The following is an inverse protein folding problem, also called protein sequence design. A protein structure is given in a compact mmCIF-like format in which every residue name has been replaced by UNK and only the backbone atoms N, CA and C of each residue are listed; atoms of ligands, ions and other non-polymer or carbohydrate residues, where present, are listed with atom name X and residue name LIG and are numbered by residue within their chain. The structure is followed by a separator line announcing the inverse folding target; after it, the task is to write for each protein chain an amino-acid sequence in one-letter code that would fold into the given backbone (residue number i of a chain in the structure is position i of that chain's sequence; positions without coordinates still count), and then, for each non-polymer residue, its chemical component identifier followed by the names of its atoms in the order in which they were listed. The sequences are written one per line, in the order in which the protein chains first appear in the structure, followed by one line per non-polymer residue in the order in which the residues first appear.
data_IF_597213484339
#
_entry.id   IF_597213484339
#
_cell.length_a   1.000
_cell.length_b   1.000
_cell.length_c   1.000
_cell.angle_alpha   90.00
_cell.angle_beta   90.00
_cell.angle_gamma   90.00
#
_symmetry.space_group_name_H-M   'P 1'
#
loop_
_entity.id
_entity.type
_entity.pdbx_description
1 polymer ?
#
# COMPACT_ATOMS: atom_id res chain seq x y z
N UNK A 1 24.77 -16.03 2.66
CA UNK A 1 24.15 -17.30 3.10
C UNK A 1 22.52 -17.00 2.63
N UNK A 2 21.61 -16.40 3.15
CA UNK A 2 20.40 -15.88 2.92
C UNK A 2 20.19 -15.55 1.61
N UNK A 3 21.41 -14.85 0.83
CA UNK A 3 21.17 -14.23 -0.78
C UNK A 3 21.48 -15.89 -1.31
N UNK A 4 22.59 -16.59 -1.15
CA UNK A 4 22.77 -17.88 -1.91
C UNK A 4 21.29 -18.86 -1.56
N UNK A 5 20.57 -18.94 -0.73
CA UNK A 5 19.47 -19.43 -0.46
C UNK A 5 18.22 -18.71 -1.74
N UNK A 6 17.81 -17.51 -1.75
CA UNK A 6 17.12 -16.82 -2.68
C UNK A 6 17.42 -17.26 -3.55
N UNK A 7 18.51 -17.01 -3.99
CA UNK A 7 18.93 -17.27 -5.57
C UNK A 7 18.61 -18.58 -6.36
N UNK A 8 18.70 -19.54 -5.30
CA UNK A 8 18.78 -21.00 -5.63
C UNK A 8 17.25 -21.37 -5.53
N UNK A 9 15.99 -20.58 -4.64
CA UNK A 9 14.91 -20.41 -4.38
C UNK A 9 13.93 -19.78 -5.72
N UNK A 10 14.91 -18.24 -6.08
CA UNK A 10 14.17 -18.23 -7.57
C UNK A 10 14.45 -19.03 -8.85
N UNK A 11 15.84 -19.67 -8.70
CA UNK A 11 15.60 -20.58 -9.78
C UNK A 11 14.77 -21.96 -9.81
N UNK A 12 14.39 -22.33 -8.42
CA UNK A 12 13.50 -23.44 -8.33
C UNK A 12 12.18 -23.24 -8.77
N UNK A 13 11.71 -21.56 -8.71
CA UNK A 13 10.41 -21.33 -9.22
C UNK A 13 10.30 -20.67 -10.16
N UNK A 14 11.02 -21.28 -11.27
CA UNK A 14 11.32 -21.15 -12.62
C UNK A 14 12.19 -19.97 -13.34
N UNK A 15 12.46 -18.92 -12.34
CA UNK A 15 13.50 -17.95 -13.27
C UNK A 15 14.30 -18.31 -13.96
N UNK A 16 14.22 -17.56 -14.94
CA UNK A 16 16.07 -17.60 -15.98
C UNK A 16 17.23 -17.03 -15.24
N UNK A 17 17.79 -17.42 -15.73
CA UNK A 17 19.25 -16.46 -15.11
C UNK A 17 19.21 -15.16 -15.64
N UNK A 18 18.68 -14.81 -16.73
CA UNK A 18 18.45 -13.43 -17.52
C UNK A 18 17.23 -12.78 -16.30
N UNK A 19 16.13 -13.17 -16.32
CA UNK A 19 15.49 -12.87 -14.95
C UNK A 19 15.92 -12.64 -13.77
N UNK A 20 16.68 -13.59 -13.40
CA UNK A 20 16.93 -13.17 -12.30
C UNK A 20 18.43 -12.47 -12.03
N UNK A 21 18.79 -11.98 -13.22
CA UNK A 21 20.14 -10.92 -12.87
C UNK A 21 19.49 -9.69 -13.63
N UNK A 22 18.29 -9.30 -14.04
CA UNK A 22 17.13 -8.15 -13.89
C UNK A 22 16.86 -7.97 -13.10
N UNK A 23 15.74 -8.58 -12.02
CA UNK A 23 15.45 -8.42 -10.71
C UNK A 23 16.72 -7.86 -9.72
N UNK A 24 17.95 -8.33 -9.88
CA UNK A 24 18.93 -7.64 -8.78
C UNK A 24 19.35 -6.46 -9.56
N UNK A 25 19.24 -6.01 -11.08
CA UNK A 25 19.84 -4.92 -11.57
C UNK A 25 18.37 -3.59 -11.21
N UNK A 26 17.33 -4.15 -11.53
CA UNK A 26 16.12 -3.56 -10.69
C UNK A 26 16.42 -2.83 -9.50
N UNK A 27 16.62 -3.88 -8.54
CA UNK A 27 17.05 -3.68 -7.03
C UNK A 27 18.09 -3.07 -6.59
N UNK A 28 18.81 -3.33 -7.43
CA UNK A 28 20.12 -2.26 -7.28
C UNK A 28 20.18 -0.52 -7.96
N UNK A 29 18.87 -0.74 -9.16
CA UNK A 29 18.62 0.70 -9.19
C UNK A 29 17.64 1.59 -8.61
N UNK A 30 16.79 0.82 -7.56
CA UNK A 30 16.07 1.34 -6.30
C UNK A 30 17.10 1.92 -5.53
N UNK A 31 18.19 1.44 -5.11
CA UNK A 31 19.31 1.67 -4.06
C UNK A 31 19.71 2.94 -4.63
N UNK A 32 20.27 2.77 -6.14
CA UNK A 32 21.24 4.33 -6.77
C UNK A 32 19.80 5.47 -6.90
N UNK A 33 18.77 5.43 -7.84
CA UNK A 33 17.80 6.41 -7.41
C UNK A 33 17.86 6.94 -6.14
N UNK A 34 17.84 5.92 -4.88
CA UNK A 34 17.72 6.52 -3.70
C UNK A 34 18.59 7.34 -3.21
N UNK A 35 19.96 7.27 -3.66
CA UNK A 35 21.42 8.33 -3.38
C UNK A 35 21.28 9.20 -4.42
N UNK A 36 20.08 9.72 -4.98
CA UNK A 36 20.23 10.79 -5.90
C UNK A 36 19.47 11.88 -4.77
N UNK A 37 20.02 12.91 -5.03
CA UNK A 37 19.87 14.42 -3.91
C UNK A 37 20.09 15.78 -4.54
N UNK A 38 19.23 16.88 -3.98
CA UNK A 38 18.71 17.85 -4.15
C UNK A 38 19.48 18.84 -3.73
N UNK A 39 19.74 19.90 -4.64
CA UNK A 39 20.07 21.46 -3.98
C UNK A 39 18.86 22.60 -4.44
N UNK A 40 18.80 23.40 -3.53
CA UNK A 40 17.97 24.82 -4.31
C UNK A 40 18.39 25.53 -5.52
N UNK A 41 18.04 25.19 -6.55
CA UNK A 41 18.14 25.83 -8.40
C UNK A 41 17.82 27.11 -8.50
N UNK A 42 18.07 27.38 -9.95
CA UNK A 42 17.16 29.11 -10.43
C UNK A 42 15.46 28.78 -9.90
N UNK A 43 14.90 27.69 -10.87
CA UNK A 43 13.26 27.69 -10.91
C UNK A 43 13.17 26.78 -9.69
N UNK A 44 13.82 26.56 -8.71
CA UNK A 44 13.21 25.08 -7.66
C UNK A 44 14.43 24.27 -6.81
N UNK A 45 14.40 22.87 -7.43
CA UNK A 45 15.56 21.88 -7.20
C UNK A 45 15.82 21.59 -8.34
N UNK A 46 17.86 21.65 -8.10
CA UNK A 46 18.48 20.93 -9.21
C UNK A 46 19.06 19.66 -8.78
N UNK A 47 19.47 18.77 -9.21
CA UNK A 47 19.99 17.31 -8.86
C UNK A 47 21.48 17.80 -8.72
N UNK A 48 22.29 17.14 -7.54
CA UNK A 48 23.29 17.43 -7.09
C UNK A 48 24.64 16.84 -7.91
N UNK A 49 24.11 15.25 -8.21
CA UNK A 49 24.85 14.57 -8.63
C UNK A 49 24.24 13.85 -10.49
N UNK A 50 24.52 14.71 -11.19
CA UNK A 50 23.64 14.45 -12.86
C UNK A 50 24.58 13.48 -13.09
N UNK A 51 25.90 12.94 -13.23
CA UNK A 51 26.41 11.61 -13.35
C UNK A 51 26.18 10.22 -12.78
N UNK A 52 25.46 10.26 -11.72
CA UNK A 52 24.59 9.47 -10.87
C UNK A 52 23.26 9.05 -11.69
N UNK A 53 22.63 10.28 -11.67
CA UNK A 53 21.37 10.40 -12.21
C UNK A 53 21.09 9.97 -14.07
N UNK A 54 22.57 10.51 -14.65
CA UNK A 54 22.64 9.54 -16.22
C UNK A 54 23.12 8.12 -16.18
N UNK A 55 23.53 8.17 -14.89
CA UNK A 55 23.44 6.01 -14.78
C UNK A 55 21.86 5.32 -14.48
N UNK A 56 21.75 6.05 -13.55
CA UNK A 56 20.74 5.62 -12.94
C UNK A 56 19.11 5.56 -14.53
N UNK A 57 18.99 6.93 -15.43
CA UNK A 57 18.64 6.89 -16.32
C UNK A 57 19.21 5.80 -17.54
N UNK A 58 20.35 5.98 -17.67
CA UNK A 58 20.66 4.67 -18.72
C UNK A 58 19.98 2.76 -18.09
N UNK A 59 20.50 2.70 -16.74
CA UNK A 59 19.84 1.69 -16.90
C UNK A 59 18.26 1.50 -17.00
N UNK A 60 17.79 2.46 -16.74
CA UNK A 60 16.22 2.66 -16.79
C UNK A 60 15.77 2.44 -18.44
N UNK A 61 16.88 2.70 -18.89
CA UNK A 61 17.19 2.94 -20.68
C UNK A 61 16.15 4.12 -21.25
N UNK A 62 15.77 5.21 -20.03
CA UNK A 62 15.05 6.65 -20.06
C UNK A 62 15.73 7.30 -20.60
N UNK A 63 15.46 8.38 -21.03
CA UNK A 63 16.28 10.12 -21.59
C UNK A 63 16.58 10.53 -20.10
N UNK A 64 18.13 11.05 -19.70
CA UNK A 64 18.56 11.48 -18.46
C UNK A 64 17.40 12.52 -18.06
N UNK A 65 17.06 13.72 -18.83
CA UNK A 65 16.25 15.16 -19.00
C UNK A 65 15.07 14.72 -18.52
N UNK A 66 14.08 13.57 -19.30
CA UNK A 66 13.05 13.04 -18.60
C UNK A 66 13.13 12.38 -17.66
N UNK A 67 13.74 11.64 -16.73
CA UNK A 67 14.25 11.15 -15.18
C UNK A 67 14.31 12.65 -14.65
N UNK A 68 15.09 13.36 -15.22
CA UNK A 68 15.33 14.85 -14.33
C UNK A 68 13.82 15.48 -14.02
N UNK A 69 13.19 16.20 -15.44
CA UNK A 69 12.04 16.67 -15.25
C UNK A 69 10.66 16.04 -14.03
N UNK A 70 10.84 14.44 -14.23
CA UNK A 70 10.22 13.15 -13.33
C UNK A 70 10.34 13.57 -11.65
N UNK A 71 11.30 13.82 -11.34
CA UNK A 71 11.66 14.28 -10.13
C UNK A 71 11.62 15.46 -9.41
N UNK A 72 11.97 16.23 -10.48
CA UNK A 72 12.26 17.36 -10.20
C UNK A 72 11.25 18.57 -10.77
N UNK A 73 9.70 18.12 -11.24
CA UNK A 73 8.58 18.69 -11.80
C UNK A 73 7.41 17.99 -11.16
N UNK A 74 6.64 18.72 -11.38
CA UNK A 74 5.22 18.32 -10.72
C UNK A 74 4.31 18.94 -11.99
N UNK A 75 3.86 17.96 -12.93
CA UNK A 75 2.90 17.88 -14.10
C UNK A 75 1.91 18.09 -13.61
N UNK A 76 0.97 19.43 -13.88
CA UNK A 76 -0.39 19.90 -13.60
C UNK A 76 -1.14 19.67 -14.70
N UNK A 77 -2.53 19.31 -14.91
CA UNK A 77 -3.11 19.15 -15.95
C UNK A 77 -4.06 20.97 -16.04
N UNK A 78 -3.45 21.29 -16.61
CA UNK A 78 -4.89 22.23 -16.99
C UNK A 78 -5.92 22.44 -17.83
N UNK A 79 -6.84 21.50 -17.45
CA UNK A 79 -7.80 21.55 -18.84
C UNK A 79 -7.64 20.13 -19.40
N UNK A 80 -8.25 20.45 -20.44
CA UNK A 80 -8.56 19.00 -21.68
C UNK A 80 -7.22 19.50 -22.69
N UNK A 81 -6.71 20.74 -22.99
CA UNK A 81 -5.50 21.14 -24.12
C UNK A 81 -3.91 21.49 -23.69
N UNK A 82 -4.05 22.20 -22.36
CA UNK A 82 -2.37 22.51 -21.59
C UNK A 82 -1.88 21.29 -20.29
N UNK A 83 -0.70 20.94 -20.61
CA UNK A 83 -0.05 20.56 -18.97
C UNK A 83 1.20 21.69 -19.26
N UNK A 84 0.79 22.08 -17.41
CA UNK A 84 1.81 23.08 -17.20
C UNK A 84 2.82 22.32 -15.93
N UNK A 85 4.40 22.65 -16.18
CA UNK A 85 5.01 22.00 -15.23
C UNK A 85 5.39 22.66 -14.07
N UNK A 86 5.39 22.80 -13.22
CA UNK A 86 5.81 23.35 -11.70
C UNK A 86 6.94 22.79 -11.29
N UNK A 87 7.69 23.27 -11.18
CA UNK A 87 9.20 23.25 -10.31
C UNK A 87 9.11 22.58 -8.76
N UNK A 88 9.71 21.94 -8.38
CA UNK A 88 9.23 21.26 -6.86
C UNK A 88 11.01 22.12 -6.43
N UNK A 89 10.24 23.12 -5.00
CA UNK A 89 11.54 22.05 -4.17
C UNK A 89 12.02 21.19 -3.47
N UNK A 90 13.37 21.23 -3.08
CA UNK A 90 14.15 20.15 -2.74
C UNK A 90 13.85 18.71 -1.76
N UNK A 91 13.05 19.46 -0.56
CA UNK A 91 11.78 18.36 0.15
C UNK A 91 11.32 17.48 -1.01
N UNK A 92 9.89 18.13 -1.75
CA UNK A 92 9.39 17.81 -2.50
C UNK A 92 9.71 16.50 -3.63
N UNK A 93 11.10 16.94 -4.45
CA UNK A 93 11.86 16.56 -5.57
C UNK A 93 12.39 15.10 -4.53
N UNK A 94 12.76 14.98 -2.96
CA UNK A 94 12.66 14.29 -2.26
C UNK A 94 11.62 13.31 -2.51
N UNK A 95 10.45 13.83 -2.13
CA UNK A 95 9.27 12.86 -2.16
C UNK A 95 9.17 12.33 -3.45
N UNK A 96 8.97 13.05 -4.66
CA UNK A 96 8.96 12.38 -6.05
C UNK A 96 9.60 11.59 -6.44
N UNK A 97 11.38 11.00 -5.70
CA UNK A 97 12.08 10.40 -6.22
C UNK A 97 11.64 9.56 -4.82
N UNK A 98 11.41 9.21 -4.31
CA UNK A 98 10.76 8.10 -2.99
C UNK A 98 9.63 7.50 -3.48
N UNK A 99 8.70 8.09 -3.87
CA UNK A 99 7.38 7.59 -4.68
C UNK A 99 8.11 6.94 -6.04
N UNK A 100 9.02 7.77 -7.26
CA UNK A 100 9.46 6.68 -7.91
C UNK A 100 10.27 5.68 -7.63
N UNK A 101 11.08 5.30 -6.36
CA UNK A 101 11.71 4.14 -6.50
C UNK A 101 10.77 3.03 -5.84
N UNK A 102 9.73 3.33 -4.67
CA UNK A 102 8.76 2.97 -4.06
C UNK A 102 7.66 2.17 -4.78
N UNK A 103 7.38 3.03 -6.11
CA UNK A 103 6.24 2.36 -7.49
C UNK A 103 7.40 1.55 -8.41
N UNK A 104 8.39 1.67 -8.61
CA UNK A 104 9.49 0.77 -9.37
C UNK A 104 9.56 -0.64 -8.33
N UNK A 105 9.43 -0.36 -6.85
CA UNK A 105 10.05 -1.69 -6.18
C UNK A 105 8.47 -2.35 -6.28
N UNK A 106 7.56 -1.76 -6.45
CA UNK A 106 6.34 -2.11 -6.17
C UNK A 106 5.86 -3.25 -7.54
N UNK A 107 6.30 -2.43 -8.71
CA UNK A 107 5.97 -3.11 -10.04
C UNK A 107 7.01 -4.86 -10.26
N UNK A 108 8.47 -4.55 -9.76
CA UNK A 108 9.10 -5.68 -9.21
C UNK A 108 8.57 -6.95 -8.63
N UNK A 109 7.90 -6.65 -7.46
CA UNK A 109 7.54 -7.00 -6.69
C UNK A 109 6.12 -8.05 -7.20
N UNK A 110 5.32 -7.12 -8.15
CA UNK A 110 4.02 -7.72 -8.44
C UNK A 110 4.71 -8.13 -9.76
N UNK A 111 5.61 -8.37 -10.19
CA UNK A 111 5.93 -8.79 -11.63
C UNK A 111 7.04 -10.21 -10.78
N UNK A 112 7.59 -10.38 -10.17
CA UNK A 112 7.80 -11.61 -8.83
C UNK A 112 6.69 -12.38 -8.74
N UNK A 113 5.66 -11.71 -8.16
CA UNK A 113 4.81 -12.42 -8.00
C UNK A 113 4.25 -13.39 -8.88
N UNK A 114 3.86 -12.60 -9.93
CA UNK A 114 3.08 -13.12 -11.67
C UNK A 114 3.95 -14.18 -12.08
N UNK A 115 5.34 -13.90 -12.35
CA UNK A 115 6.14 -15.43 -12.52
C UNK A 115 5.96 -16.22 -11.43
N UNK A 116 6.24 -16.30 -9.82
CA UNK A 116 5.90 -17.60 -9.24
C UNK A 116 4.25 -18.16 -9.49
N UNK A 117 3.38 -17.75 -9.83
CA UNK A 117 2.01 -17.40 -9.66
C UNK A 117 2.11 -18.49 -11.32
N UNK A 118 2.41 -18.00 -11.94
CA UNK A 118 2.58 -18.49 -13.68
C UNK A 118 3.36 -19.95 -13.65
N UNK A 119 4.41 -20.29 -12.68
CA UNK A 119 4.92 -21.29 -12.55
C UNK A 119 4.46 -22.14 -11.80
N UNK A 120 4.12 -22.14 -10.97
CA UNK A 120 2.87 -22.86 -10.00
C UNK A 120 1.63 -23.47 -10.32
N UNK A 121 0.74 -22.12 -10.75
CA UNK A 121 -1.07 -22.10 -11.31
C UNK A 121 -0.94 -23.81 -12.08
N UNK A 122 -2.37 -24.03 -11.47
CA UNK A 122 -2.48 -25.11 -12.11
C UNK A 122 -4.06 -24.95 -12.67
N UNK A 123 -4.20 -25.44 -13.91
CA UNK A 123 -5.85 -25.00 -14.50
C UNK A 123 -6.79 -26.00 -14.17
N UNK A 124 -8.12 -25.86 -13.80
CA UNK A 124 -8.85 -26.82 -13.86
C UNK A 124 -9.28 -27.59 -12.66
N UNK A 125 -8.43 -27.08 -10.83
CA UNK A 125 -8.29 -27.67 -10.24
C UNK A 125 -10.25 -28.20 -9.74
N UNK A 126 -10.79 -29.05 -9.32
CA UNK A 126 -11.91 -29.21 -8.86
C UNK A 126 -12.00 -28.78 -7.75
N UNK A 127 -11.14 -28.82 -6.66
CA UNK A 127 -11.24 -27.93 -5.04
C UNK A 127 -10.53 -27.25 -5.05
N UNK A 128 -10.07 -26.15 -3.79
CA UNK A 128 -8.50 -25.25 -3.88
C UNK A 128 -8.76 -25.14 -2.09
N UNK A 129 -8.16 -25.30 -1.75
CA UNK A 129 -7.59 -24.82 -0.09
C UNK A 129 -6.71 -23.40 -0.24
N UNK A 130 -7.66 -22.30 0.50
CA UNK A 130 -6.56 -20.99 0.64
C UNK A 130 -5.82 -21.21 2.42
N UNK A 131 -4.66 -21.06 2.43
CA UNK A 131 -4.00 -20.53 3.59
C UNK A 131 -3.91 -19.08 3.88
N UNK A 132 -4.03 -18.54 4.38
CA UNK A 132 -4.21 -17.01 5.01
C UNK A 132 -2.84 -16.51 5.82
N UNK A 133 -2.06 -16.06 5.67
CA UNK A 133 -0.66 -16.01 6.20
C UNK A 133 -0.50 -14.24 6.14
N UNK A 134 -0.91 -13.29 6.98
CA UNK A 134 -0.79 -11.91 7.07
C UNK A 134 -0.34 -11.91 8.62
N UNK A 135 0.12 -10.55 8.46
CA UNK A 135 0.34 -9.83 9.54
C UNK A 135 -0.79 -9.54 10.94
N UNK A 136 -0.12 -10.00 11.86
CA UNK A 136 -1.63 -10.16 13.34
C UNK A 136 -1.61 -8.36 13.20
N UNK A 137 -2.57 -8.08 14.53
CA UNK A 137 -2.50 -6.83 15.19
C UNK A 137 -1.49 -6.06 15.48
N UNK A 138 -1.28 -5.22 15.26
CA UNK A 138 0.52 -4.24 15.48
C UNK A 138 -0.27 -2.69 16.26
N UNK A 139 0.54 -2.74 17.58
CA UNK A 139 0.50 -1.26 18.32
C UNK A 139 1.61 -1.47 18.67
N UNK A 140 2.42 0.39 17.96
CA UNK A 140 3.82 0.83 18.03
C UNK A 140 3.63 2.06 18.71
N UNK A 141 4.38 2.74 19.17
CA UNK A 141 3.93 4.04 19.59
C UNK A 141 4.10 4.93 18.57
N UNK A 142 4.15 5.06 17.39
CA UNK A 142 3.51 5.31 16.24
C UNK A 142 2.93 4.81 15.65
N UNK A 143 1.50 4.96 15.08
CA UNK A 143 0.88 4.01 14.30
C UNK A 143 0.60 4.86 13.35
N UNK A 144 0.72 4.46 12.02
CA UNK A 144 0.85 4.86 10.69
C UNK A 144 -0.60 4.27 9.78
N UNK A 145 -0.98 5.20 8.74
CA UNK A 145 -1.59 4.55 7.69
C UNK A 145 -1.87 3.01 7.80
N UNK A 146 -0.49 2.31 7.56
CA UNK A 146 -0.53 1.07 7.47
C UNK A 146 -0.85 0.12 8.35
N UNK A 147 -0.50 0.52 9.63
CA UNK A 147 -1.07 0.19 10.72
C UNK A 147 -2.37 0.04 10.83
N UNK A 148 -3.33 1.36 10.73
CA UNK A 148 -4.30 1.23 10.80
C UNK A 148 -5.23 -0.14 9.62
N UNK A 149 -4.58 -0.21 8.05
CA UNK A 149 -4.50 -1.46 7.35
C UNK A 149 -4.59 -2.51 8.10
N UNK A 150 -3.75 -3.03 8.31
CA UNK A 150 -3.29 -4.15 9.24
C UNK A 150 -4.23 -4.26 10.19
N UNK A 151 -4.73 -3.39 10.74
CA UNK A 151 -5.63 -3.81 11.91
C UNK A 151 -7.32 -3.94 11.50
N UNK A 152 -7.69 -2.95 10.79
CA UNK A 152 -8.52 -3.12 10.21
C UNK A 152 -8.79 -4.47 9.66
N UNK A 153 -7.53 -5.01 8.72
CA UNK A 153 -7.80 -6.26 8.28
C UNK A 153 -8.44 -7.85 9.30
N UNK A 154 -7.42 -7.31 10.54
CA UNK A 154 -7.77 -8.50 11.55
C UNK A 154 -8.97 -8.12 12.10
N UNK A 155 -9.24 -7.35 12.39
CA UNK A 155 -10.84 -6.64 12.87
C UNK A 155 -11.83 -7.51 11.76
N UNK A 156 -11.31 -7.17 10.63
CA UNK A 156 -12.42 -7.34 9.58
C UNK A 156 -12.80 -9.64 9.42
N UNK A 157 -11.30 -10.24 10.13
CA UNK A 157 -11.45 -11.34 9.67
C UNK A 157 -11.60 -11.77 11.15
N UNK A 158 -11.97 -10.81 12.57
CA UNK A 158 -12.43 -11.66 13.52
C UNK A 158 -13.73 -11.34 13.54
N UNK A 159 -14.48 -10.48 12.70
CA UNK A 159 -16.16 -10.35 12.59
C UNK A 159 -16.64 -11.30 11.66
N UNK A 160 -15.56 -11.98 10.64
CA UNK A 160 -15.87 -13.02 9.90
C UNK A 160 -15.69 -13.92 10.60
N UNK A 161 -14.87 -14.88 11.65
CA UNK A 161 -14.67 -15.86 12.48
C UNK A 161 -16.29 -15.52 13.56
N UNK A 162 -16.43 -14.35 14.05
CA UNK A 162 -17.24 -14.54 15.14
C UNK A 162 -18.73 -15.03 14.19
N UNK A 163 -19.23 -14.97 12.72
CA UNK A 163 -20.11 -14.62 12.18
C UNK A 163 -20.18 -16.28 11.81
N UNK A 164 -19.46 -16.59 11.87
CA UNK A 164 -18.98 -18.21 10.84
C UNK A 164 -19.16 -19.08 11.71
N UNK A 165 -18.46 -18.98 13.20
CA UNK A 165 -18.69 -20.30 13.94
C UNK A 165 -19.66 -19.89 14.87
N UNK A 166 -20.41 -18.53 15.06
CA UNK A 166 -20.98 -18.50 16.25
C UNK A 166 -22.47 -19.37 14.90
N UNK A 167 -22.49 -18.79 13.71
CA UNK A 167 -23.87 -19.46 12.96
C UNK A 167 -23.40 -21.06 12.63
N UNK A 168 -22.88 -21.28 12.20
CA UNK A 168 -22.25 -23.31 12.40
C UNK A 168 -22.87 -23.91 13.88
N UNK A 169 -22.32 -23.17 14.80
CA UNK A 169 -22.50 -23.17 16.00
C UNK A 169 -24.12 -23.51 16.33
N UNK A 170 -24.65 -22.35 16.14
CA UNK A 170 -26.30 -22.40 16.36
C UNK A 170 -26.95 -23.43 15.52
N UNK A 171 -26.62 -23.34 13.88
CA UNK A 171 -27.05 -24.59 13.47
C UNK A 171 -26.77 -26.29 13.62
N UNK A 172 -26.39 -26.55 14.83
CA UNK A 172 -25.72 -27.76 15.27
C UNK A 172 -26.71 -27.55 16.55
N UNK A 173 -26.24 -26.61 17.03
CA UNK A 173 -27.36 -26.88 18.23
C UNK A 173 -29.00 -27.40 18.45
N UNK A 174 -29.34 -26.46 17.07
CA UNK A 174 -30.46 -26.55 16.74
C UNK A 174 -30.65 -28.23 16.06
N UNK A 175 -30.01 -28.78 15.10
CA UNK A 175 -30.11 -29.90 14.91
C UNK A 175 -30.12 -31.06 15.88
N UNK A 176 -29.34 -30.97 16.90
CA UNK A 176 -29.40 -31.75 17.90
C UNK A 176 -30.18 -31.42 18.83
N UNK A 177 -31.26 -30.94 18.57
CA UNK A 177 -32.25 -30.34 19.87
C UNK A 177 -31.61 -29.83 21.35
N UNK A 178 -30.28 -29.26 21.62
CA UNK A 178 -29.39 -29.26 22.45
C UNK A 178 -29.89 -27.86 22.76
N UNK A 179 -30.93 -28.01 24.61
CA UNK A 179 -31.17 -26.67 25.23
C UNK A 179 -29.99 -25.33 25.33
N UNK A 180 -29.91 -24.35 24.73
CA UNK A 180 -28.96 -23.24 24.17
C UNK A 180 -29.20 -22.26 24.96
N UNK A 181 -28.66 -21.78 26.29
CA UNK A 181 -28.61 -20.56 26.21
C UNK A 181 -27.63 -19.37 25.89
N UNK A 182 -28.20 -18.53 25.03
CA UNK A 182 -27.46 -18.00 24.05
C UNK A 182 -26.43 -17.20 24.77
N UNK A 183 -25.26 -17.40 24.61
CA UNK A 183 -23.73 -16.60 25.22
C UNK A 183 -23.96 -14.97 24.18
N UNK A 184 -23.62 -14.60 25.39
CA UNK A 184 -23.87 -12.73 24.34
C UNK A 184 -22.35 -12.67 24.20
N UNK A 185 -21.71 -12.27 22.74
CA UNK A 185 -20.62 -12.14 22.09
C UNK A 185 -20.30 -10.50 21.77
N UNK A 186 -19.38 -9.76 21.93
CA UNK A 186 -19.11 -8.62 21.55
C UNK A 186 -19.33 -8.53 20.12
N UNK A 187 -19.53 -7.63 19.81
CA UNK A 187 -19.99 -7.40 17.78
C UNK A 187 -19.10 -6.69 17.92
N UNK A 188 -18.13 -6.45 17.17
CA UNK A 188 -16.85 -5.15 16.68
C UNK A 188 -17.29 -4.66 15.09
N UNK A 189 -18.54 -5.04 14.71
CA UNK A 189 -19.13 -4.91 13.47
C UNK A 189 -19.21 -3.30 13.41
N UNK A 190 -19.57 -2.62 14.71
CA UNK A 190 -19.46 -1.38 14.74
C UNK A 190 -17.91 -0.50 14.44
N UNK A 191 -16.74 -0.95 15.07
CA UNK A 191 -15.31 -0.92 14.43
C UNK A 191 -15.08 -0.84 13.04
N UNK A 192 -15.56 -1.99 12.30
CA UNK A 192 -15.22 -1.90 10.71
C UNK A 192 -16.01 -1.04 10.13
N UNK A 193 -17.42 -0.75 10.68
CA UNK A 193 -18.34 0.57 9.82
C UNK A 193 -17.96 2.02 9.92
N UNK A 194 -17.20 1.98 11.62
CA UNK A 194 -16.25 3.10 11.60
C UNK A 194 -14.91 3.25 10.34
N UNK A 195 -14.57 2.49 10.47
CA UNK A 195 -13.30 2.86 8.86
C UNK A 195 -14.11 2.81 8.16
N UNK A 196 -14.89 1.76 7.44
CA UNK A 196 -15.42 1.14 5.94
C UNK A 196 -16.54 1.69 5.99
N UNK A 197 -17.67 2.27 6.23
CA UNK A 197 -19.00 1.94 5.77
C UNK A 197 -19.41 3.28 5.14
N UNK A 198 -19.54 3.34 3.89
CA UNK A 198 -19.22 5.03 3.59
C UNK A 198 -21.08 4.93 3.51
N UNK A 199 -21.46 6.44 3.58
CA UNK A 199 -20.41 7.79 3.45
C UNK A 199 -19.42 8.16 4.57
N UNK A 200 -20.14 7.55 5.51
CA UNK A 200 -19.27 8.51 6.76
C UNK A 200 -18.27 7.14 7.92
N UNK A 201 -17.06 7.09 7.35
CA UNK A 201 -16.40 6.94 7.72
C UNK A 201 -14.82 7.47 7.75
N UNK A 202 -13.98 6.44 8.45
CA UNK A 202 -12.70 6.88 8.19
C UNK A 202 -11.79 6.81 6.56
N UNK A 203 -12.08 5.96 5.99
CA UNK A 203 -11.25 5.89 4.78
C UNK A 203 -12.03 6.99 3.74
N UNK A 204 -13.92 6.99 4.01
CA UNK A 204 -14.80 7.92 3.31
C UNK A 204 -13.86 9.14 3.48
N UNK A 205 -13.81 9.65 4.51
CA UNK A 205 -13.61 11.27 4.86
C UNK A 205 -12.00 11.43 4.50
N UNK A 206 -10.74 10.57 4.56
CA UNK A 206 -9.68 10.10 3.84
C UNK A 206 -9.73 10.75 2.42
N UNK A 207 -10.75 9.55 1.68
CA UNK A 207 -11.03 9.85 0.24
C UNK A 207 -11.49 11.34 -0.10
N UNK A 208 -12.20 11.87 0.19
CA UNK A 208 -13.06 12.93 0.15
C UNK A 208 -11.71 14.40 0.10
N UNK A 209 -11.01 13.92 1.50
CA UNK A 209 -9.75 15.39 1.68
C UNK A 209 -8.49 14.79 1.01
N UNK A 210 -8.61 13.87 0.03
CA UNK A 210 -7.37 13.50 -1.05
C UNK A 210 -8.16 14.06 -2.07
N UNK A 211 -9.32 13.93 -2.16
CA UNK A 211 -10.06 14.66 -3.75
C UNK A 211 -9.82 16.24 -3.70
N UNK A 212 -9.65 16.94 -3.14
CA UNK A 212 -9.98 18.49 -2.89
C UNK A 212 -8.66 18.92 -3.83
N UNK A 213 -7.49 18.34 -3.72
CA UNK A 213 -6.55 18.29 -4.03
C UNK A 213 -5.54 19.42 -3.32
N UNK A 214 -5.85 20.17 -2.25
CA UNK A 214 -5.53 21.01 -1.46
C UNK A 214 -5.51 20.74 -0.12
N UNK A 215 -5.97 19.35 0.42
CA UNK A 215 -6.28 18.60 1.47
C UNK A 215 -5.31 18.76 2.35
N UNK A 216 -4.91 19.15 3.62
CA UNK A 216 -4.03 19.27 4.55
C UNK A 216 -4.28 18.13 5.47
N UNK A 217 -3.44 17.54 6.12
CA UNK A 217 -3.53 16.65 7.19
C UNK A 217 -4.24 17.16 8.35
N UNK A 218 -4.22 18.23 8.86
CA UNK A 218 -4.69 19.29 10.25
C UNK A 218 -6.38 19.06 9.66
N UNK A 219 -6.60 19.29 8.36
CA UNK A 219 -7.58 19.23 7.74
C UNK A 219 -8.53 18.44 7.74
N UNK A 220 -8.19 17.21 7.54
CA UNK A 220 -8.51 15.79 7.44
C UNK A 220 -8.95 15.30 9.03
N UNK A 221 -8.14 15.70 9.94
CA UNK A 221 -7.96 15.60 11.58
C UNK A 221 -9.35 16.05 11.75
N UNK A 222 -9.32 17.54 11.69
CA UNK A 222 -10.49 18.52 12.25
C UNK A 222 -11.57 17.58 11.68
N UNK A 223 -11.84 16.98 10.46
CA UNK A 223 -12.91 16.75 10.15
C UNK A 223 -13.49 15.61 10.68
N UNK A 224 -12.31 14.22 11.11
CA UNK A 224 -12.73 13.01 11.79
C UNK A 224 -13.66 13.60 13.31
N UNK A 225 -12.27 14.48 13.91
CA UNK A 225 -13.04 14.74 15.38
C UNK A 225 -14.62 15.49 15.54
N UNK A 226 -14.81 16.40 14.33
CA UNK A 226 -16.27 17.02 14.20
C UNK A 226 -16.93 16.59 13.71
N UNK A 227 -16.87 15.13 12.98
CA UNK A 227 -17.66 14.08 12.69
C UNK A 227 -17.99 13.24 13.80
N UNK A 228 -16.50 12.94 14.03
CA UNK A 228 -17.05 11.49 15.32
C UNK A 228 -17.09 11.47 16.90
N UNK A 229 -16.66 12.87 17.37
CA UNK A 229 -16.62 12.87 18.53
C UNK A 229 -17.52 13.93 19.19
N UNK A 230 -18.57 14.50 18.25
CA UNK A 230 -19.37 15.42 18.25
C UNK A 230 -20.58 14.88 19.42
N UNK A 231 -21.27 15.76 20.30
CA UNK A 231 -22.23 15.33 21.12
C UNK A 231 -23.26 15.20 20.82
N UNK A 232 -23.68 13.34 20.85
CA UNK A 232 -24.73 12.91 20.23
C UNK A 232 -23.94 11.68 18.85
N UNK A 233 -23.08 12.21 18.37
CA UNK A 233 -22.11 10.99 17.27
C UNK A 233 -22.82 9.34 17.73
N UNK A 234 -22.79 8.48 16.69
CA UNK A 234 -23.07 7.64 16.46
C UNK A 234 -21.38 6.47 17.49
N UNK A 235 -21.04 7.15 17.31
CA UNK A 235 -19.59 6.23 18.08
C UNK A 235 -18.88 6.90 19.30
N UNK A 236 -19.02 7.02 20.26
CA UNK A 236 -18.48 7.26 21.52
C UNK A 236 -17.63 6.75 21.82
N UNK A 237 -16.24 7.00 22.43
CA UNK A 237 -15.29 6.59 22.28
C UNK A 237 -15.61 5.92 24.05
#
# INVERSE_FOLDING_TARGET
KEFADAHEAFFKLGFSDQQRSELYLMLALCLMIGNVDFTPGKEGSDVKDMKLLERCAAMLQVDPTMLREAITFKTMGGGKLSTYKSPLEPPRAIIARNSLVMHIYSLVFDWAVRVINDYISVENSAYRTGILDIFGFENFSVNSFPQLCINFTNESLHNLFIEHVFKLEQEVYVREEVEWNFVAYEDNQHVIDLISKRPICILGLLDEGCATGSGKDSSVIENFHSTFTAPGGKYKA
#
